data_IF_867100243431
#
_entry.id   IF_867100243431
#
_cell.length_a   1.000
_cell.length_b   1.000
_cell.length_c   1.000
_cell.angle_alpha   90.00
_cell.angle_beta   90.00
_cell.angle_gamma   90.00
#
_symmetry.space_group_name_H-M   'P 1'
#
loop_
_entity.id
_entity.type
_entity.pdbx_description
1 polymer ?
#
# COMPACT_ATOMS: atom_id res chain seq x y z
N UNK A 1 11.86 24.24 -13.89
CA UNK A 1 12.23 22.60 -13.63
C UNK A 1 12.29 22.45 -15.01
N UNK A 2 11.47 22.43 -15.92
CA UNK A 2 11.40 21.80 -17.61
C UNK A 2 13.12 22.13 -17.92
N UNK A 3 13.69 22.81 -17.78
CA UNK A 3 14.94 22.91 -18.30
C UNK A 3 16.58 22.19 -17.68
N UNK A 4 16.09 22.02 -16.06
CA UNK A 4 16.85 21.00 -16.22
C UNK A 4 17.13 19.59 -16.31
N UNK A 5 16.12 18.88 -16.82
CA UNK A 5 16.00 17.61 -17.50
C UNK A 5 16.71 17.78 -19.30
N UNK A 6 16.34 18.16 -19.69
CA UNK A 6 17.16 18.51 -21.35
C UNK A 6 18.41 18.54 -21.09
N UNK A 7 19.38 18.98 -20.21
CA UNK A 7 20.62 18.75 -19.65
C UNK A 7 20.94 17.65 -19.42
N UNK A 8 20.65 16.96 -18.80
CA UNK A 8 20.78 16.05 -18.01
C UNK A 8 20.60 14.58 -19.06
N UNK A 9 20.19 14.69 -20.34
CA UNK A 9 19.87 13.69 -21.74
C UNK A 9 20.41 14.70 -22.70
N UNK A 10 21.13 15.89 -22.80
CA UNK A 10 22.16 16.58 -23.84
C UNK A 10 23.04 15.17 -23.80
N UNK A 11 23.66 14.78 -25.00
CA UNK A 11 24.63 13.98 -25.33
C UNK A 11 26.11 14.62 -24.66
N UNK A 12 26.64 14.18 -23.61
CA UNK A 12 27.49 14.49 -22.80
C UNK A 12 28.44 15.10 -23.92
N UNK A 13 29.55 15.75 -23.58
CA UNK A 13 30.32 15.80 -24.63
C UNK A 13 31.45 14.03 -24.41
N UNK A 14 32.13 14.04 -25.93
CA UNK A 14 32.32 12.79 -25.52
C UNK A 14 34.34 12.57 -25.25
N UNK A 15 34.42 14.22 -24.64
CA UNK A 15 35.75 14.50 -24.26
C UNK A 15 36.14 14.58 -22.49
N UNK A 16 35.51 13.31 -21.99
CA UNK A 16 36.20 12.84 -21.05
C UNK A 16 36.40 11.04 -20.89
N UNK A 17 37.79 11.24 -21.37
CA UNK A 17 38.89 9.54 -21.34
C UNK A 17 38.37 8.42 -21.58
N UNK A 18 38.81 7.79 -22.50
CA UNK A 18 37.82 6.42 -22.77
C UNK A 18 38.67 5.67 -21.49
N UNK A 19 37.73 5.26 -20.33
CA UNK A 19 37.93 3.79 -19.70
C UNK A 19 36.52 4.07 -18.54
N UNK A 20 35.64 3.87 -18.91
CA UNK A 20 34.84 2.82 -17.89
C UNK A 20 33.19 3.56 -18.64
N UNK A 21 32.73 2.76 -19.25
CA UNK A 21 31.23 2.74 -19.30
C UNK A 21 30.39 3.22 -18.43
N UNK A 22 29.72 4.14 -18.33
CA UNK A 22 28.83 4.15 -17.37
C UNK A 22 27.49 3.95 -17.96
N UNK A 23 27.02 2.73 -17.48
CA UNK A 23 25.75 2.37 -17.88
C UNK A 23 24.67 3.11 -16.89
N UNK A 24 23.61 3.37 -17.60
CA UNK A 24 22.61 4.11 -16.78
C UNK A 24 21.21 3.66 -17.04
N UNK A 25 20.43 3.70 -16.13
CA UNK A 25 19.26 2.44 -16.42
C UNK A 25 18.47 3.48 -15.40
N UNK A 26 16.95 3.80 -15.58
CA UNK A 26 15.62 3.71 -15.29
C UNK A 26 14.78 2.82 -14.76
N UNK A 27 14.41 2.36 -13.76
CA UNK A 27 14.30 1.17 -12.82
C UNK A 27 12.98 1.87 -11.87
N UNK A 28 12.00 0.93 -12.10
CA UNK A 28 10.48 0.96 -11.80
C UNK A 28 10.65 -0.12 -10.82
N UNK A 29 10.48 0.30 -9.39
CA UNK A 29 10.15 -0.93 -8.19
C UNK A 29 8.64 -1.08 -7.80
N UNK A 30 7.75 -1.91 -8.74
CA UNK A 30 6.68 -1.83 -8.07
C UNK A 30 6.42 -3.01 -7.03
N UNK A 31 5.60 -2.95 -6.06
CA UNK A 31 4.52 -3.92 -4.68
C UNK A 31 3.85 -4.72 -6.13
N UNK A 32 3.62 -5.73 -5.55
CA UNK A 32 2.26 -6.08 -6.50
C UNK A 32 0.97 -5.64 -5.21
N UNK A 33 -0.28 -5.83 -6.40
CA UNK A 33 -1.54 -5.16 -5.38
C UNK A 33 -1.89 -6.07 -4.02
N UNK A 34 -3.15 -6.29 -3.71
CA UNK A 34 -3.47 -7.20 -2.41
C UNK A 34 -4.22 -8.09 -2.94
N UNK A 35 -3.39 -9.01 -2.55
CA UNK A 35 -4.31 -10.93 -3.04
C UNK A 35 -5.03 -11.45 -2.19
N UNK A 36 -5.59 -12.37 -2.48
CA UNK A 36 -6.59 -13.08 -1.88
C UNK A 36 -6.61 -13.30 -0.49
N UNK A 37 -5.28 -14.05 -0.63
CA UNK A 37 -4.85 -14.55 1.03
C UNK A 37 -4.59 -13.08 2.03
N UNK A 38 -4.64 -11.98 1.22
CA UNK A 38 -4.61 -10.86 2.63
C UNK A 38 -5.72 -10.17 2.84
N UNK A 39 -6.98 -10.44 2.25
CA UNK A 39 -8.13 -10.24 2.74
C UNK A 39 -8.33 -10.90 3.69
N UNK A 40 -7.66 -12.43 3.75
CA UNK A 40 -8.20 -12.86 4.85
C UNK A 40 -7.44 -12.86 6.46
N UNK A 41 -6.14 -12.64 5.81
CA UNK A 41 -5.13 -11.89 6.91
C UNK A 41 -5.76 -11.16 7.85
N UNK A 42 -6.54 -9.95 7.22
CA UNK A 42 -6.75 -8.63 7.52
C UNK A 42 -8.65 -9.08 8.38
N UNK A 43 -9.58 -9.65 7.67
CA UNK A 43 -10.29 -10.17 8.85
C UNK A 43 -9.99 -11.02 9.82
N UNK A 44 -9.14 -11.92 9.36
CA UNK A 44 -8.95 -12.68 11.16
C UNK A 44 -8.17 -11.58 11.72
N UNK A 45 -7.94 -10.64 11.28
CA UNK A 45 -6.91 -9.98 12.34
C UNK A 45 -7.95 -8.51 13.08
N UNK A 46 -9.22 -8.18 12.34
CA UNK A 46 -10.32 -7.29 12.48
C UNK A 46 -10.92 -8.01 13.51
N UNK A 47 -11.54 -9.25 13.20
CA UNK A 47 -12.52 -10.65 13.98
C UNK A 47 -12.16 -10.76 15.09
N UNK A 48 -10.67 -10.66 15.34
CA UNK A 48 -10.40 -11.30 16.88
C UNK A 48 -9.79 -10.64 17.93
N UNK A 49 -9.82 -10.77 18.67
CA UNK A 49 -9.71 -10.06 19.72
C UNK A 49 -7.45 -10.33 19.88
N UNK A 50 -7.21 -9.37 20.83
CA UNK A 50 -5.41 -9.09 19.92
C UNK A 50 -4.30 -10.38 20.05
N UNK A 51 -5.29 -10.92 21.05
CA UNK A 51 -4.19 -12.85 21.86
C UNK A 51 -4.74 -13.65 21.06
N UNK A 52 -6.30 -13.57 20.62
CA UNK A 52 -6.56 -14.91 19.64
C UNK A 52 -6.08 -14.91 18.26
N UNK A 53 -6.12 -13.32 17.85
CA UNK A 53 -5.83 -12.74 16.72
C UNK A 53 -4.51 -13.68 16.22
N UNK A 54 -3.39 -13.63 16.57
CA UNK A 54 -2.31 -14.29 16.17
C UNK A 54 -2.42 -15.80 16.13
N UNK A 55 -2.91 -16.34 16.73
CA UNK A 55 -2.80 -17.75 16.62
C UNK A 55 -3.58 -18.29 15.28
N UNK A 56 -4.87 -17.71 14.87
CA UNK A 56 -5.47 -18.02 14.03
C UNK A 56 -5.20 -17.46 12.78
N UNK A 57 -5.08 -16.15 12.85
CA UNK A 57 -4.40 -15.80 11.61
C UNK A 57 -3.05 -17.00 10.94
N UNK A 58 -1.91 -17.24 12.14
CA UNK A 58 -0.65 -18.33 11.40
C UNK A 58 -2.14 -19.64 11.02
N UNK A 59 -2.94 -20.04 11.51
CA UNK A 59 -3.83 -21.31 11.05
C UNK A 59 -4.58 -20.74 9.46
N UNK A 60 -4.61 -19.47 9.07
CA UNK A 60 -5.81 -19.66 7.92
C UNK A 60 -4.34 -19.52 6.88
N UNK A 61 -3.55 -18.44 7.45
CA UNK A 61 -1.77 -18.42 6.47
C UNK A 61 -1.47 -20.36 6.41
N UNK A 62 -2.06 -20.82 6.69
CA UNK A 62 -1.29 -22.34 6.33
C UNK A 62 -2.10 -23.22 5.96
N UNK A 63 -3.21 -23.01 5.45
CA UNK A 63 -4.10 -23.38 4.11
C UNK A 63 -3.66 -23.27 3.05
N UNK A 64 -3.52 -24.44 2.18
CA UNK A 64 -2.74 -25.00 0.81
C UNK A 64 -3.63 -24.11 0.01
N UNK A 65 -4.72 -23.94 0.09
CA UNK A 65 -5.86 -23.14 -0.64
C UNK A 65 -5.04 -21.31 -1.49
N UNK A 66 -4.50 -21.39 -0.40
CA UNK A 66 -3.80 -19.80 -0.63
C UNK A 66 -2.03 -20.08 -0.96
N UNK A 67 -1.79 -21.11 -2.15
CA UNK A 67 -0.92 -21.48 -2.66
C UNK A 67 -0.99 -20.61 -3.91
N UNK A 68 -0.27 -20.11 -4.38
CA UNK A 68 -0.06 -18.97 -5.19
C UNK A 68 -0.97 -18.03 -5.36
N UNK A 69 -1.66 -17.54 -4.73
CA UNK A 69 -2.82 -17.04 -4.15
C UNK A 69 -2.67 -15.18 -5.66
N UNK A 70 -3.93 -15.63 -6.44
CA UNK A 70 -4.08 -14.61 -7.34
C UNK A 70 -4.90 -13.14 -6.34
N UNK A 71 -4.80 -11.65 -7.52
CA UNK A 71 -5.29 -10.85 -6.80
C UNK A 71 -6.99 -10.67 -6.43
N UNK A 72 -7.20 -9.80 -5.15
CA UNK A 72 -8.19 -9.62 -4.97
C UNK A 72 -9.16 -8.47 -5.53
N UNK A 73 -10.12 -8.42 -5.68
CA UNK A 73 -11.08 -7.53 -6.62
C UNK A 73 -10.52 -6.08 -6.11
N UNK A 74 -10.10 -6.12 -4.96
CA UNK A 74 -9.67 -4.80 -4.17
C UNK A 74 -7.89 -4.10 -4.26
N UNK A 75 -7.49 -5.61 -5.11
CA UNK A 75 -6.17 -5.66 -5.32
C UNK A 75 -6.02 -5.31 -6.88
N UNK A 76 -7.05 -5.66 -7.64
CA UNK A 76 -7.07 -4.93 -9.21
C UNK A 76 -7.72 -3.80 -8.87
N UNK A 77 -8.65 -2.90 -8.21
CA UNK A 77 -8.97 -1.92 -8.30
C UNK A 77 -7.65 -1.07 -7.68
N UNK A 78 -7.10 -1.57 -6.89
CA UNK A 78 -5.60 -0.74 -7.07
C UNK A 78 -4.48 -0.75 -7.62
N UNK A 79 -4.27 -1.89 -8.59
CA UNK A 79 -3.60 -1.28 -9.90
C UNK A 79 -4.11 -0.80 -10.64
N UNK A 80 -5.82 -0.69 -11.26
CA UNK A 80 -6.17 0.27 -11.88
C UNK A 80 -5.90 1.57 -11.42
N UNK A 81 -5.94 2.35 -10.16
CA UNK A 81 -5.44 3.52 -9.40
C UNK A 81 -3.80 3.61 -9.95
N UNK A 82 -3.55 3.03 -9.52
CA UNK A 82 -1.49 2.71 -9.84
C UNK A 82 -1.47 3.27 -11.12
N UNK A 83 -2.21 2.46 -12.20
CA UNK A 83 -1.52 2.68 -13.33
C UNK A 83 -2.59 4.44 -14.04
N UNK A 84 -3.51 4.75 -13.63
CA UNK A 84 -3.71 6.41 -13.68
C UNK A 84 -2.54 7.34 -12.92
N UNK A 85 -2.01 6.94 -12.19
CA UNK A 85 -0.97 7.55 -11.22
C UNK A 85 0.45 6.97 -12.03
N UNK A 86 0.66 5.97 -12.97
CA UNK A 86 2.08 5.88 -13.59
C UNK A 86 1.64 6.63 -14.57
N UNK A 87 0.41 6.29 -15.67
CA UNK A 87 0.65 6.77 -16.84
C UNK A 87 0.37 8.67 -16.84
N UNK A 88 -0.11 9.40 -15.62
CA UNK A 88 0.69 10.78 -15.54
C UNK A 88 2.09 10.74 -15.40
N UNK A 89 2.83 10.02 -14.57
CA UNK A 89 4.29 9.61 -14.24
C UNK A 89 5.00 9.65 -15.71
N UNK A 90 4.57 9.07 -16.89
CA UNK A 90 5.14 8.93 -17.97
C UNK A 90 4.73 10.16 -19.02
N UNK A 91 3.79 11.25 -18.36
CA UNK A 91 4.05 12.27 -18.69
C UNK A 91 4.92 13.03 -18.74
N UNK A 92 5.82 12.89 -17.53
CA UNK A 92 6.96 13.54 -17.70
C UNK A 92 8.09 13.19 -18.14
N UNK A 93 9.40 13.66 -18.05
CA UNK A 93 10.46 13.27 -18.32
C UNK A 93 10.77 11.39 -18.27
N UNK A 94 10.43 11.09 -17.41
CA UNK A 94 10.76 9.45 -17.11
C UNK A 94 10.01 8.14 -18.60
N UNK A 95 10.88 7.53 -19.18
CA UNK A 95 10.08 6.99 -20.50
C UNK A 95 9.21 5.63 -19.62
N UNK A 96 8.55 5.23 -20.77
CA UNK A 96 7.76 4.00 -20.37
C UNK A 96 9.15 2.99 -20.33
N UNK A 97 8.82 1.67 -19.35
CA UNK A 97 9.59 0.80 -19.75
C UNK A 97 9.19 -0.37 -20.86
N UNK A 98 11.07 -0.56 -21.29
CA UNK A 98 11.07 -1.53 -22.93
C UNK A 98 10.99 -3.57 -21.79
N UNK A 99 11.30 -2.99 -20.80
CA UNK A 99 11.22 -4.64 -20.28
C UNK A 99 10.33 -4.77 -19.31
N UNK A 100 9.85 -5.94 -18.69
CA UNK A 100 9.08 -5.68 -17.87
C UNK A 100 9.69 -7.12 -16.89
N UNK A 101 9.80 -7.19 -16.07
CA UNK A 101 10.50 -8.73 -14.79
C UNK A 101 9.67 -8.76 -14.01
N UNK A 102 8.86 -9.51 -13.63
CA UNK A 102 7.98 -9.96 -12.52
C UNK A 102 8.19 -11.03 -12.16
N UNK A 103 7.94 -11.13 -10.72
CA UNK A 103 7.51 -12.30 -9.74
C UNK A 103 7.00 -13.26 -10.73
N UNK A 104 7.42 -14.37 -10.51
CA UNK A 104 6.86 -15.57 -10.71
C UNK A 104 5.35 -16.37 -10.23
N UNK A 105 4.88 -15.11 -9.00
CA UNK A 105 3.56 -15.12 -7.95
C UNK A 105 2.69 -14.89 -9.07
N UNK A 106 1.28 -15.79 -9.38
CA UNK A 106 0.34 -15.27 -9.83
C UNK A 106 0.21 -13.75 -9.41
N UNK A 107 -0.32 -13.52 -8.34
CA UNK A 107 -0.78 -12.40 -8.02
C UNK A 107 0.79 -10.82 -8.57
N UNK A 108 1.93 -11.27 -8.47
CA UNK A 108 2.44 -10.06 -9.20
C UNK A 108 2.55 -10.02 -10.63
N UNK A 109 2.48 -11.76 -11.38
CA UNK A 109 1.81 -11.10 -12.40
C UNK A 109 0.64 -10.59 -12.91
N UNK A 110 -0.26 -10.45 -12.67
CA UNK A 110 -1.52 -10.11 -12.88
C UNK A 110 -1.24 -8.58 -12.46
N UNK A 111 -0.47 -8.31 -11.21
CA UNK A 111 -0.06 -6.90 -11.16
C UNK A 111 0.58 -6.38 -12.35
N UNK A 112 1.60 -6.96 -12.89
CA UNK A 112 2.58 -6.46 -13.89
C UNK A 112 1.75 -6.25 -15.09
N UNK A 113 0.65 -7.37 -15.92
CA UNK A 113 0.35 -7.38 -16.89
C UNK A 113 -1.13 -6.43 -16.66
N UNK A 114 -1.54 -5.91 -15.72
CA UNK A 114 -2.59 -4.70 -15.44
C UNK A 114 -2.07 -3.33 -15.46
N UNK A 115 -0.70 -3.93 -14.60
CA UNK A 115 0.05 -2.19 -15.41
C UNK A 115 0.90 -1.76 -16.41
N UNK A 116 1.15 -2.42 -16.88
CA UNK A 116 1.92 -2.65 -18.08
C UNK A 116 0.93 -3.57 -19.71
N UNK A 117 -0.50 -3.41 -19.99
CA UNK A 117 -1.23 -3.78 -20.71
C UNK A 117 -0.40 -3.94 -22.17
N UNK A 118 -0.46 -5.13 -22.62
CA UNK A 118 -0.02 -5.44 -23.77
C UNK A 118 1.90 -5.06 -24.38
N UNK A 119 2.03 -4.78 -23.27
CA UNK A 119 3.60 -5.07 -23.38
C UNK A 119 4.63 -6.26 -24.12
N UNK A 120 5.51 -5.81 -25.05
CA UNK A 120 5.70 -7.19 -25.49
C UNK A 120 6.91 -8.30 -24.82
N UNK A 121 6.98 -7.65 -23.86
CA UNK A 121 8.49 -8.41 -23.23
C UNK A 121 8.32 -8.43 -21.71
N UNK A 122 7.51 -9.23 -21.04
CA UNK A 122 7.62 -9.30 -19.54
C UNK A 122 8.02 -10.84 -19.36
N UNK A 123 8.63 -10.75 -18.76
CA UNK A 123 9.55 -11.98 -18.20
C UNK A 123 9.12 -12.43 -16.61
N UNK A 124 9.02 -13.28 -15.71
CA UNK A 124 9.43 -13.94 -14.92
C UNK A 124 10.17 -14.44 -14.34
N UNK A 125 10.67 -13.85 -13.27
CA UNK A 125 12.10 -14.43 -12.88
C UNK A 125 11.94 -15.02 -11.73
N UNK A 126 12.09 -15.97 -11.46
CA UNK A 126 12.37 -16.67 -9.95
C UNK A 126 13.06 -16.38 -9.17
N UNK A 127 14.29 -15.29 -9.35
CA UNK A 127 14.94 -14.42 -8.18
C UNK A 127 14.20 -12.96 -7.65
N UNK A 128 12.50 -12.54 -8.13
CA UNK A 128 11.99 -12.16 -7.59
C UNK A 128 10.91 -12.19 -7.09
N UNK A 129 11.05 -13.69 -6.92
CA UNK A 129 9.41 -14.61 -5.68
C UNK A 129 9.58 -13.87 -4.32
N UNK A 130 8.82 -13.57 -3.70
CA UNK A 130 8.89 -13.39 -2.08
C UNK A 130 9.30 -14.53 -0.93
N UNK A 131 9.89 -14.04 -0.63
CA UNK A 131 10.56 -14.32 1.05
C UNK A 131 9.75 -15.51 1.20
N UNK A 132 10.40 -16.72 1.46
CA UNK A 132 9.73 -18.00 1.65
C UNK A 132 9.81 -17.70 3.48
N UNK A 133 8.44 -17.48 4.19
CA UNK A 133 8.26 -17.65 5.11
C UNK A 133 7.45 -19.09 6.01
N UNK A 134 7.92 -20.10 5.09
CA UNK A 134 7.23 -21.30 5.29
C UNK A 134 5.44 -21.79 5.07
N UNK A 135 4.90 -20.40 4.18
CA UNK A 135 3.60 -20.54 3.78
C UNK A 135 3.32 -21.17 2.98
N UNK A 136 2.09 -21.38 2.62
CA UNK A 136 2.46 -21.96 1.33
C UNK A 136 1.96 -20.73 -0.15
N UNK A 137 1.33 -19.34 0.41
CA UNK A 137 0.76 -18.20 -0.04
C UNK A 137 2.29 -17.66 -0.77
N UNK A 138 3.66 -18.32 -0.24
CA UNK A 138 5.09 -17.85 -0.57
C UNK A 138 5.60 -18.73 -1.94
N UNK A 139 4.57 -19.83 -2.36
CA UNK A 139 5.47 -20.70 -2.97
C UNK A 139 4.07 -20.38 -4.40
N UNK A 140 5.12 -20.60 -5.66
CA UNK A 140 4.07 -20.37 -7.11
C UNK A 140 3.74 -21.96 -7.60
N UNK A 141 3.05 -21.87 -8.31
CA UNK A 141 3.27 -23.04 -9.21
C UNK A 141 4.07 -23.42 -9.81
N UNK A 142 4.44 -24.42 -10.57
CA UNK A 142 5.28 -25.25 -11.31
C UNK A 142 4.85 -24.02 -12.95
N UNK A 143 6.28 -24.00 -13.68
CA UNK A 143 6.36 -22.58 -15.03
C UNK A 143 5.21 -23.46 -16.15
N UNK A 144 5.49 -24.74 -16.00
CA UNK A 144 4.52 -25.17 -17.05
C UNK A 144 3.02 -25.10 -16.84
N UNK A 145 2.88 -25.27 -15.60
CA UNK A 145 1.30 -24.80 -15.30
C UNK A 145 0.43 -23.05 -15.30
N UNK A 146 1.95 -22.67 -14.96
CA UNK A 146 2.03 -20.67 -15.55
C UNK A 146 1.75 -20.51 -16.98
N UNK A 147 2.34 -21.33 -17.66
CA UNK A 147 2.16 -21.33 -18.97
C UNK A 147 0.78 -21.56 -19.22
N UNK A 148 0.17 -22.28 -18.73
CA UNK A 148 -1.28 -22.63 -19.37
C UNK A 148 -2.60 -21.84 -18.54
N UNK A 149 -1.78 -20.57 -17.58
CA UNK A 149 -3.00 -19.76 -16.83
C UNK A 149 -3.66 -19.07 -18.12
N UNK A 150 -4.45 -18.73 -17.97
CA UNK A 150 -5.35 -17.85 -19.10
C UNK A 150 -4.86 -16.37 -18.48
N UNK A 151 -4.70 -15.26 -19.03
CA UNK A 151 -4.53 -13.95 -19.13
C UNK A 151 -3.14 -13.48 -18.85
N UNK A 152 -2.00 -14.81 -18.80
CA UNK A 152 -0.64 -14.70 -18.78
C UNK A 152 0.60 -15.48 -20.12
N UNK A 153 -0.68 -15.06 -21.42
CA UNK A 153 0.01 -15.60 -22.65
C UNK A 153 0.91 -14.77 -23.10
N UNK A 154 1.38 -13.33 -22.23
CA UNK A 154 2.27 -12.32 -23.09
C UNK A 154 3.39 -12.72 -21.82
N UNK A 155 3.32 -13.32 -21.16
CA UNK A 155 4.51 -13.62 -19.68
C UNK A 155 5.27 -14.95 -20.48
N UNK A 156 6.90 -14.57 -20.19
CA UNK A 156 8.38 -15.67 -21.05
C UNK A 156 8.63 -16.54 -19.55
N UNK A 157 8.41 -17.14 -19.19
CA UNK A 157 8.83 -18.35 -18.28
C UNK A 157 10.33 -18.72 -18.37
N UNK A 158 10.71 -18.79 -19.40
CA UNK A 158 11.93 -20.10 -19.74
C UNK A 158 12.48 -19.77 -18.58
N UNK A 159 13.00 -19.12 -17.56
CA UNK A 159 13.78 -18.78 -16.37
C UNK A 159 13.02 -19.53 -15.47
N UNK A 160 12.02 -19.50 -15.04
CA UNK A 160 10.80 -20.18 -14.05
C UNK A 160 11.05 -21.80 -14.52
N UNK A 161 10.98 -22.12 -15.75
CA UNK A 161 11.00 -23.60 -16.21
C UNK A 161 12.54 -23.77 -16.13
N UNK A 162 13.45 -23.56 -16.20
CA UNK A 162 14.55 -24.11 -15.76
C UNK A 162 15.23 -24.02 -14.24
N UNK A 163 14.52 -22.76 -13.83
CA UNK A 163 14.64 -23.26 -12.16
C UNK A 163 13.93 -24.72 -11.70
N UNK A 164 12.84 -24.81 -12.43
CA UNK A 164 12.22 -26.19 -12.57
C UNK A 164 12.45 -27.76 -12.42
N UNK A 165 13.60 -27.31 -13.69
CA UNK A 165 14.71 -28.65 -13.98
C UNK A 165 15.71 -29.24 -13.18
N UNK A 166 15.90 -27.97 -12.50
CA UNK A 166 17.34 -27.58 -11.59
C UNK A 166 16.78 -28.21 -10.27
N UNK A 167 15.49 -27.81 -9.96
CA UNK A 167 14.83 -28.24 -8.58
C UNK A 167 13.33 -28.75 -9.27
N UNK A 168 13.01 -29.87 -9.29
CA UNK A 168 11.78 -30.51 -9.51
C UNK A 168 10.35 -30.48 -8.44
N UNK A 169 11.12 -30.04 -7.17
CA UNK A 169 10.62 -30.08 -5.92
C UNK A 169 10.75 -28.56 -5.34
N UNK A 170 10.87 -27.60 -6.03
CA UNK A 170 11.24 -26.48 -5.96
C UNK A 170 10.38 -25.30 -5.61
N UNK A 171 8.88 -25.51 -6.70
CA UNK A 171 8.14 -24.86 -6.19
C UNK A 171 6.98 -25.85 -5.63
N UNK A 172 6.95 -26.67 -4.71
CA UNK A 172 6.66 -27.30 -4.05
C UNK A 172 6.63 -27.04 -2.16
N UNK A 173 5.30 -26.83 -1.67
CA UNK A 173 5.22 -26.53 -0.19
C UNK A 173 5.88 -27.22 0.85
N UNK A 174 6.68 -26.88 1.40
CA UNK A 174 7.47 -27.43 2.07
C UNK A 174 7.46 -26.51 3.50
N UNK A 175 6.98 -26.43 4.79
CA UNK A 175 6.76 -26.15 6.04
C UNK A 175 8.43 -25.39 6.62
N UNK A 176 9.37 -26.09 6.29
CA UNK A 176 10.27 -26.18 6.90
C UNK A 176 11.58 -25.19 5.83
N UNK A 177 10.65 -24.55 4.39
CA UNK A 177 11.77 -24.05 3.65
C UNK A 177 11.63 -22.45 3.97
N UNK A 178 12.54 -21.98 4.52
CA UNK A 178 12.46 -20.54 5.26
C UNK A 178 13.56 -20.05 4.39
N UNK A 179 13.41 -18.74 4.01
CA UNK A 179 14.69 -18.13 3.85
C UNK A 179 15.08 -16.95 4.96
N UNK A 180 16.04 -16.90 5.55
CA UNK A 180 16.42 -15.92 6.41
C UNK A 180 16.66 -14.27 5.34
N UNK A 181 17.04 -13.64 5.94
CA UNK A 181 16.91 -11.93 5.46
C UNK A 181 18.58 -11.99 4.75
N UNK A 182 20.03 -13.07 4.61
CA UNK A 182 20.84 -13.40 3.69
C UNK A 182 20.38 -13.85 2.58
N UNK A 183 19.61 -14.85 2.79
CA UNK A 183 19.23 -15.51 1.34
C UNK A 183 18.25 -14.47 0.12
N UNK A 184 17.53 -13.39 0.75
CA UNK A 184 16.60 -12.45 -0.13
C UNK A 184 17.85 -11.18 -0.48
N UNK A 185 18.53 -11.20 0.50
CA UNK A 185 19.99 -10.25 0.00
C UNK A 185 20.59 -10.64 -1.17
N UNK A 186 21.26 -11.71 -1.09
CA UNK A 186 21.95 -12.67 -2.45
C UNK A 186 20.92 -12.22 -3.55
N UNK A 187 19.89 -12.84 -3.35
CA UNK A 187 19.08 -12.45 -4.90
C UNK A 187 18.65 -10.80 -4.78
N UNK A 188 18.78 -10.04 -3.75
CA UNK A 188 18.66 -8.67 -4.23
C UNK A 188 20.59 -8.45 -4.92
N UNK A 189 21.12 -8.73 -4.46
CA UNK A 189 22.61 -8.83 -5.72
C UNK A 189 22.52 -8.95 -6.96
N UNK A 190 21.99 -10.35 -6.99
CA UNK A 190 21.46 -10.63 -8.35
C UNK A 190 20.81 -10.09 -9.48
N UNK A 191 19.59 -10.22 -8.39
CA UNK A 191 18.84 -8.60 -9.40
C UNK A 191 19.77 -7.47 -9.60
N UNK A 192 20.75 -6.93 -9.32
CA UNK A 192 21.22 -5.40 -9.43
C UNK A 192 22.59 -5.51 -10.93
N UNK A 193 23.23 -7.27 -10.42
CA UNK A 193 23.89 -7.68 -11.29
C UNK A 193 23.42 -8.04 -12.97
N UNK A 194 21.76 -8.57 -12.53
CA UNK A 194 20.48 -8.81 -13.55
C UNK A 194 20.54 -7.76 -14.65
N UNK A 195 20.42 -6.64 -14.00
CA UNK A 195 19.63 -5.56 -14.66
C UNK A 195 20.95 -4.67 -14.62
N UNK A 196 22.00 -4.79 -14.34
CA UNK A 196 23.25 -4.27 -15.14
C UNK A 196 23.64 -4.97 -16.47
N UNK A 197 23.54 -6.41 -16.77
CA UNK A 197 23.60 -7.08 -17.90
C UNK A 197 22.33 -7.46 -18.70
N UNK A 198 21.10 -6.70 -18.66
CA UNK A 198 20.11 -6.64 -19.36
C UNK A 198 20.38 -5.46 -20.41
N UNK A 199 20.42 -5.43 -21.89
CA UNK A 199 20.75 -4.07 -22.76
C UNK A 199 19.17 -3.26 -22.12
N UNK A 200 18.20 -3.35 -22.25
CA UNK A 200 16.91 -2.04 -21.38
C UNK A 200 17.46 -1.47 -20.50
N UNK A 201 17.39 -0.21 -21.17
CA UNK A 201 17.40 1.17 -19.79
C UNK A 201 16.93 1.61 -19.36
N UNK A 202 15.44 0.90 -19.45
CA UNK A 202 14.34 1.27 -18.74
C UNK A 202 13.50 -0.03 -18.31
N UNK A 203 13.28 -0.46 -17.46
CA UNK A 203 13.41 -1.40 -16.45
C UNK A 203 12.27 -1.51 -15.30
N UNK A 204 11.03 -2.05 -15.83
CA UNK A 204 10.38 -2.49 -14.64
C UNK A 204 10.10 -3.66 -13.84
N UNK A 205 10.01 -3.51 -12.16
CA UNK A 205 9.85 -4.61 -11.42
C UNK A 205 9.17 -4.75 -10.93
N UNK A 206 8.26 -6.22 -10.69
CA UNK A 206 7.09 -6.02 -10.15
C UNK A 206 6.93 -7.14 -9.20
N UNK A 207 7.38 -7.35 -7.77
CA UNK A 207 7.83 -8.12 -6.97
C UNK A 207 6.84 -7.56 -5.49
N UNK A 208 7.56 -7.96 -4.33
CA UNK A 208 6.93 -8.46 -2.75
C UNK A 208 7.36 -6.99 -2.08
N UNK A 209 6.70 -7.52 -1.02
CA UNK A 209 6.62 -6.61 0.35
C UNK A 209 8.28 -6.92 0.67
N UNK A 210 8.49 -8.30 1.14
CA UNK A 210 9.53 -9.16 1.93
C UNK A 210 10.79 -8.85 0.60
N UNK A 211 10.75 -8.80 -0.32
CA UNK A 211 11.76 -8.69 -1.44
C UNK A 211 12.37 -7.43 -1.27
N UNK A 212 11.08 -6.56 -1.56
CA UNK A 212 12.28 -5.02 -1.69
C UNK A 212 12.35 -4.53 -0.40
N UNK A 213 12.04 -4.74 0.66
CA UNK A 213 12.09 -4.70 2.02
C UNK A 213 13.60 -4.97 2.51
N UNK A 214 14.28 -6.25 1.71
CA UNK A 214 15.35 -6.92 2.21
C UNK A 214 16.13 -6.17 1.09
N UNK A 215 15.81 -5.71 -0.63
CA UNK A 215 16.64 -4.89 -1.36
C UNK A 215 17.18 -3.66 -1.14
N UNK A 216 16.38 -2.70 0.19
CA UNK A 216 16.65 -1.57 0.20
C UNK A 216 17.24 -1.94 2.02
N UNK A 217 16.87 -2.54 2.24
CA UNK A 217 17.62 -3.08 3.69
C UNK A 217 19.22 -3.08 3.83
N UNK A 218 19.54 -4.12 2.78
CA UNK A 218 20.62 -4.59 2.20
C UNK A 218 21.89 -3.32 2.24
N UNK A 219 21.29 -2.15 1.45
CA UNK A 219 22.22 -1.75 0.25
C UNK A 219 22.50 -2.00 -0.56
N UNK A 220 21.24 -2.61 -1.13
CA UNK A 220 22.21 -3.86 -2.78
C UNK A 220 21.58 -2.44 -3.62
N UNK A 221 20.73 -1.61 -3.05
CA UNK A 221 20.69 -0.02 -4.32
C UNK A 221 21.26 1.07 -3.60
N UNK A 222 22.55 1.01 -3.25
CA UNK A 222 22.97 2.06 -2.66
C UNK A 222 23.07 2.14 -1.06
N UNK A 223 23.12 3.53 -0.48
CA UNK A 223 22.76 3.44 1.02
C UNK A 223 22.10 3.44 1.82
N UNK A 224 21.91 2.72 3.09
CA UNK A 224 20.79 2.03 3.66
C UNK A 224 20.15 3.00 3.69
N UNK A 225 18.94 3.16 3.62
CA UNK A 225 17.69 4.50 3.61
C UNK A 225 16.95 3.91 4.66
N UNK A 226 16.50 4.90 5.61
CA UNK A 226 15.32 4.32 6.79
C UNK A 226 14.38 3.00 6.32
N UNK A 227 13.70 2.39 7.04
CA UNK A 227 12.79 1.37 7.08
C UNK A 227 11.60 1.91 6.27
N UNK A 228 11.84 1.27 4.68
CA UNK A 228 11.02 1.60 3.72
C UNK A 228 10.09 0.79 3.79
N UNK A 229 8.48 1.32 3.70
CA UNK A 229 7.49 0.47 3.59
C UNK A 229 6.50 0.64 2.39
N UNK A 230 6.47 -0.61 1.36
CA UNK A 230 5.64 0.02 0.28
C UNK A 230 4.54 -0.21 0.26
N UNK A 231 3.81 0.23 -0.02
CA UNK A 231 1.88 0.38 -0.08
C UNK A 231 1.45 -0.78 -1.49
N UNK A 232 0.60 -1.54 -1.37
CA UNK A 232 0.09 -1.98 -2.44
C UNK A 232 0.02 -1.25 -3.70
N UNK A 233 0.70 -1.85 -4.79
CA UNK A 233 0.56 -1.46 -5.65
C UNK A 233 1.11 -0.60 -6.02
N UNK A 234 2.40 0.46 -5.01
CA UNK A 234 3.27 1.39 -5.43
C UNK A 234 4.06 0.86 -6.02
N UNK A 235 4.53 2.44 -6.74
CA UNK A 235 5.50 2.46 -7.84
C UNK A 235 7.01 2.65 -7.38
N UNK A 236 7.83 2.59 -7.38
CA UNK A 236 9.29 3.64 -7.03
C UNK A 236 10.11 3.83 -8.36
N UNK A 237 10.51 5.05 -8.47
CA UNK A 237 11.42 5.12 -9.85
C UNK A 237 12.67 5.70 -9.53
N UNK A 238 14.13 4.68 -9.77
CA UNK A 238 15.10 4.84 -9.60
C UNK A 238 15.76 5.04 -10.61
N UNK A 239 16.96 5.85 -10.74
CA UNK A 239 18.06 6.40 -11.88
C UNK A 239 19.16 5.31 -11.16
N UNK A 240 19.69 4.63 -11.62
CA UNK A 240 20.71 3.22 -11.48
C UNK A 240 21.77 3.76 -12.14
N UNK A 241 23.28 4.08 -11.71
CA UNK A 241 24.50 4.57 -12.52
C UNK A 241 25.58 3.31 -12.05
N UNK A 242 25.89 2.33 -13.01
CA UNK A 242 27.21 1.60 -12.76
C UNK A 242 28.71 2.66 -13.13
N UNK A 243 29.14 2.34 -12.53
CA UNK A 243 30.28 3.00 -12.83
C UNK A 243 31.50 2.24 -12.73
N UNK A 244 32.88 2.21 -12.48
CA UNK A 244 33.82 1.41 -12.37
C UNK A 244 34.31 1.31 -10.62
N UNK A 245 33.21 1.60 -9.93
CA UNK A 245 33.53 1.97 -8.29
C UNK A 245 32.05 1.07 -7.74
N UNK A 246 31.15 0.36 -9.07
CA UNK A 246 29.55 -0.46 -8.99
C UNK A 246 28.70 0.73 -8.89
N UNK A 247 27.60 0.39 -8.27
CA UNK A 247 26.47 0.94 -8.37
C UNK A 247 26.31 1.88 -7.75
N UNK A 248 26.14 2.89 -8.29
CA UNK A 248 25.02 4.10 -7.72
C UNK A 248 24.06 4.90 -7.86
N UNK A 249 23.37 5.08 -7.09
CA UNK A 249 21.47 5.23 -6.77
C UNK A 249 22.12 6.73 -6.80
N UNK A 250 21.15 7.40 -8.24
CA UNK A 250 20.90 9.00 -8.34
C UNK A 250 19.74 9.74 -7.54
N UNK A 251 19.16 8.95 -8.11
CA UNK A 251 17.93 9.15 -7.62
C UNK A 251 16.60 8.66 -6.62
N UNK A 252 15.87 8.08 -5.63
CA UNK A 252 14.61 8.14 -5.61
C UNK A 252 13.74 9.04 -5.71
N UNK A 253 12.87 8.57 -6.81
CA UNK A 253 11.06 8.95 -6.65
C UNK A 253 10.22 8.49 -6.33
N UNK A 254 10.16 8.24 -4.51
CA UNK A 254 8.83 7.47 -3.81
C UNK A 254 8.02 8.91 -3.98
N UNK A 255 6.11 8.42 -3.80
CA UNK A 255 5.00 9.75 -3.57
C UNK A 255 5.60 10.27 -2.44
N UNK A 256 5.71 11.17 -2.15
CA UNK A 256 5.91 12.80 -1.04
C UNK A 256 5.06 12.13 -0.39
N UNK A 257 5.47 12.16 1.24
CA UNK A 257 4.68 12.24 2.27
C UNK A 257 3.21 12.64 2.64
N UNK A 258 2.91 14.20 1.62
CA UNK A 258 1.85 14.52 1.69
C UNK A 258 0.73 14.06 0.44
N UNK A 259 0.79 12.70 -0.21
CA UNK A 259 -0.04 12.12 -0.82
C UNK A 259 -0.51 10.99 -0.70
N UNK A 260 0.32 10.29 0.75
CA UNK A 260 0.00 8.96 1.17
C UNK A 260 -2.02 9.53 1.42
N UNK A 261 -2.75 10.15 1.81
CA UNK A 261 -4.43 10.49 1.84
C UNK A 261 -4.79 9.59 0.33
N UNK A 262 -4.00 9.87 -1.32
CA UNK A 262 -4.84 9.32 -1.97
C UNK A 262 -4.14 8.10 -2.63
N UNK A 263 -2.47 7.85 -2.26
CA UNK A 263 -1.41 6.67 -2.77
C UNK A 263 -2.51 5.57 -1.83
N UNK A 264 -3.58 5.19 -2.55
CA UNK A 264 -3.34 3.88 -1.70
C UNK A 264 -3.74 3.37 -0.18
N UNK A 265 -5.14 3.94 0.29
CA UNK A 265 -5.64 2.87 1.43
C UNK A 265 -4.85 2.64 2.51
N UNK A 266 -3.83 3.45 3.33
CA UNK A 266 -2.86 2.52 3.62
C UNK A 266 -2.25 3.48 5.55
N UNK A 267 -3.30 4.47 5.86
CA UNK A 267 -3.55 3.92 7.52
C UNK A 267 -3.93 5.55 8.07
N UNK A 268 -4.82 5.34 8.40
CA UNK A 268 -5.77 6.21 9.45
C UNK A 268 -4.94 6.00 10.61
N UNK A 269 -4.39 7.09 10.87
CA UNK A 269 -3.79 7.63 12.22
C UNK A 269 -5.15 8.16 13.22
N UNK A 270 -5.60 6.91 14.12
CA UNK A 270 -7.17 7.56 14.60
C UNK A 270 -6.25 8.35 15.83
N UNK A 271 -6.21 9.81 15.29
CA UNK A 271 -5.94 10.96 16.70
C UNK A 271 -7.81 10.98 17.09
N UNK A 272 -7.82 10.54 17.89
CA UNK A 272 -9.49 10.29 19.17
C UNK A 272 -9.02 11.82 19.58
N UNK A 273 -9.56 12.49 19.03
CA UNK A 273 -10.20 13.55 20.12
C UNK A 273 -11.29 13.27 20.66
N UNK A 274 -11.79 12.70 21.27
CA UNK A 274 -12.84 12.88 21.96
C UNK A 274 -13.31 14.12 22.76
N UNK A 275 -14.48 15.09 22.59
CA UNK A 275 -14.75 15.95 22.93
C UNK A 275 -16.16 15.63 23.63
N UNK A 276 -16.35 15.45 24.96
CA UNK A 276 -17.29 15.28 25.94
C UNK A 276 -18.17 16.84 25.87
N UNK A 277 -19.50 16.79 25.88
CA UNK A 277 -20.37 17.76 26.23
C UNK A 277 -21.39 17.18 27.27
N UNK A 278 -21.23 17.92 28.31
CA UNK A 278 -21.98 17.29 29.92
C UNK A 278 -23.26 16.75 29.54
N UNK A 279 -24.04 16.56 28.48
CA UNK A 279 -25.48 16.87 28.82
C UNK A 279 -25.71 15.08 27.87
N UNK A 280 -24.60 15.02 27.97
CA UNK A 280 -25.08 13.37 27.59
C UNK A 280 -25.82 12.52 26.72
N UNK A 281 -26.53 13.29 25.75
CA UNK A 281 -27.78 13.53 24.72
C UNK A 281 -27.34 13.31 23.15
N UNK A 282 -26.55 13.24 22.90
CA UNK A 282 -26.13 13.30 21.28
C UNK A 282 -25.05 11.89 21.05
N UNK A 283 -25.62 11.11 19.70
CA UNK A 283 -25.18 10.10 19.03
C UNK A 283 -24.87 10.49 18.17
N UNK A 284 -22.69 10.55 17.58
CA UNK A 284 -22.96 11.03 16.09
C UNK A 284 -22.99 9.85 14.99
N UNK A 285 -23.19 9.60 14.01
CA UNK A 285 -22.66 9.00 13.10
C UNK A 285 -22.07 9.42 11.90
N UNK A 286 -20.49 9.79 12.29
CA UNK A 286 -19.85 10.36 11.11
C UNK A 286 -19.80 8.49 9.77
N UNK A 287 -20.49 9.38 8.87
CA UNK A 287 -20.27 8.56 7.81
C UNK A 287 -19.19 9.56 6.89
N UNK A 288 -18.15 9.06 6.68
CA UNK A 288 -17.01 9.97 6.22
C UNK A 288 -16.16 8.88 5.51
N UNK A 289 -16.39 9.22 3.55
CA UNK A 289 -15.60 8.83 2.72
C UNK A 289 -16.06 8.60 1.69
N UNK A 290 -15.28 8.76 0.73
CA UNK A 290 -15.77 8.56 -1.00
C UNK A 290 -16.71 9.17 -1.49
N UNK A 291 -16.86 10.39 -2.33
CA UNK A 291 -17.08 11.17 -3.17
C UNK A 291 -15.88 11.97 -3.82
N UNK A 292 -15.06 11.68 -4.18
CA UNK A 292 -14.77 12.35 -5.42
C UNK A 292 -14.74 11.86 -7.07
N UNK A 293 -15.75 12.59 -7.72
CA UNK A 293 -16.41 11.92 -8.60
C UNK A 293 -17.86 11.12 -8.68
N UNK A 294 -18.68 11.11 -8.01
CA UNK A 294 -19.85 10.69 -7.72
C UNK A 294 -20.71 10.36 -9.10
N UNK A 295 -20.74 9.57 -9.92
CA UNK A 295 -22.23 9.61 -10.51
C UNK A 295 -23.54 10.20 -10.15
N UNK A 296 -24.36 10.76 -10.73
CA UNK A 296 -25.77 10.68 -10.17
C UNK A 296 -26.58 9.75 -9.57
N UNK A 297 -26.27 8.62 -10.14
CA UNK A 297 -27.04 7.34 -9.44
C UNK A 297 -26.87 7.06 -7.93
N UNK A 298 -25.25 7.55 -7.63
CA UNK A 298 -25.05 7.30 -6.20
C UNK A 298 -25.55 8.00 -5.62
N UNK A 299 -25.63 9.35 -6.33
CA UNK A 299 -26.15 10.63 -5.07
C UNK A 299 -27.95 10.27 -5.05
N UNK A 300 -28.49 9.64 -5.96
CA UNK A 300 -29.68 9.10 -6.22
C UNK A 300 -30.24 7.87 -4.76
N UNK A 301 -29.15 7.18 -5.03
CA UNK A 301 -29.07 6.28 -4.00
C UNK A 301 -28.64 6.64 -2.67
N UNK A 302 -28.19 7.37 -2.40
CA UNK A 302 -27.83 7.79 -1.12
C UNK A 302 -29.11 9.07 -0.36
N UNK A 303 -30.11 9.66 -1.37
CA UNK A 303 -30.95 10.32 -0.70
C UNK A 303 -31.92 9.88 -0.57
N UNK A 304 -32.16 8.47 -1.56
CA UNK A 304 -33.14 7.27 -0.71
C UNK A 304 -32.93 6.73 0.56
N UNK A 305 -31.68 6.41 0.37
CA UNK A 305 -30.81 6.10 2.10
C UNK A 305 -31.09 6.81 3.18
N UNK A 306 -30.97 8.04 2.81
CA UNK A 306 -31.69 9.18 3.78
C UNK A 306 -32.83 9.63 3.92
N UNK A 307 -33.79 9.29 3.03
CA UNK A 307 -35.22 9.07 3.20
C UNK A 307 -35.81 8.20 4.10
N UNK A 308 -35.17 6.42 4.11
CA UNK A 308 -35.28 5.67 4.64
C UNK A 308 -35.37 5.89 6.06
N UNK A 309 -33.71 6.54 6.33
CA UNK A 309 -33.60 7.00 8.16
C UNK A 309 -34.50 7.78 8.35
N UNK A 310 -34.79 8.87 7.45
CA UNK A 310 -35.52 10.18 8.59
C UNK A 310 -36.58 9.38 9.21
N UNK A 311 -37.33 8.54 8.48
CA UNK A 311 -38.54 7.97 9.61
C UNK A 311 -37.99 7.25 10.57
N UNK A 312 -36.65 7.19 11.28
CA UNK A 312 -35.95 6.76 12.40
C UNK A 312 -35.19 7.29 12.98
N UNK A 313 -34.79 8.60 12.84
CA UNK A 313 -34.05 9.69 13.02
C UNK A 313 -33.84 10.64 13.00
N UNK A 314 -35.37 11.48 13.62
CA UNK A 314 -35.84 12.85 13.19
C UNK A 314 -35.14 14.07 13.37
N UNK A 315 -33.76 13.71 14.16
CA UNK A 315 -32.90 14.72 13.86
C UNK A 315 -31.58 14.46 13.36
N UNK A 316 -31.50 13.85 12.07
CA UNK A 316 -30.13 13.80 11.37
C UNK A 316 -29.67 15.12 10.39
N UNK A 317 -28.63 15.53 11.03
CA UNK A 317 -28.23 16.44 10.39
C UNK A 317 -26.80 15.85 9.69
N UNK A 318 -26.84 16.11 8.29
CA UNK A 318 -26.48 15.81 6.96
C UNK A 318 -25.55 17.27 6.57
N UNK A 319 -24.10 17.30 6.54
CA UNK A 319 -23.21 17.85 6.25
C UNK A 319 -22.37 17.87 5.23
N UNK A 320 -22.43 18.41 4.33
CA UNK A 320 -21.80 18.12 3.00
C UNK A 320 -20.77 19.45 2.69
N UNK A 321 -18.75 18.76 1.97
CA UNK A 321 -18.38 20.00 1.93
C UNK A 321 -18.73 21.08 0.54
N UNK A 322 -18.70 21.96 0.81
CA UNK A 322 -19.11 23.06 -0.30
C UNK A 322 -18.33 22.99 -1.54
N UNK A 323 -17.14 22.54 -1.35
CA UNK A 323 -16.06 22.87 -2.15
C UNK A 323 -16.00 22.31 -3.64
N UNK A 324 -16.90 20.92 -3.52
CA UNK A 324 -16.57 20.30 -5.09
C UNK A 324 -18.66 19.71 -5.80
N UNK A 325 -19.38 20.78 -5.43
CA UNK A 325 -20.51 20.37 -5.86
C UNK A 325 -21.25 21.50 -6.50
N UNK A 326 -22.26 20.85 -7.45
CA UNK A 326 -23.12 21.88 -8.44
C UNK A 326 -24.15 22.17 -7.66
N UNK A 327 -24.46 23.31 -7.05
CA UNK A 327 -25.32 23.93 -6.08
C UNK A 327 -26.80 23.84 -6.61
N UNK A 328 -27.07 23.73 -8.29
CA UNK A 328 -28.26 23.35 -8.96
C UNK A 328 -28.41 21.73 -8.86
N UNK A 329 -27.59 21.26 -8.81
CA UNK A 329 -27.77 19.71 -8.88
C UNK A 329 -28.36 19.38 -6.86
N UNK A 330 -27.77 19.60 -5.89
CA UNK A 330 -28.02 19.35 -5.05
C UNK A 330 -29.42 19.92 -4.43
N UNK A 331 -29.68 21.09 -4.97
CA UNK A 331 -31.05 21.89 -4.59
C UNK A 331 -32.10 21.14 -5.56
N UNK A 332 -31.88 20.52 -6.61
CA UNK A 332 -32.93 19.58 -7.00
C UNK A 332 -32.96 18.22 -6.52
N UNK A 333 -32.17 18.18 -6.19
CA UNK A 333 -31.88 16.23 -5.33
C UNK A 333 -32.87 16.66 -4.11
N UNK A 334 -32.58 17.65 -3.46
CA UNK A 334 -33.40 18.13 -2.57
C UNK A 334 -34.87 18.22 -2.33
N UNK A 335 -35.06 19.01 -3.62
CA UNK A 335 -36.15 19.02 -3.63
C UNK A 335 -37.08 18.07 -3.84
N UNK A 336 -36.46 17.06 -4.72
CA UNK A 336 -37.12 16.06 -5.15
C UNK A 336 -37.33 14.66 -4.07
N UNK A 337 -36.87 14.59 -3.33
CA UNK A 337 -36.69 13.60 -2.19
C UNK A 337 -37.31 13.94 -0.71
N UNK A 338 -36.85 15.41 -0.64
CA UNK A 338 -37.34 15.97 0.63
C UNK A 338 -38.43 17.31 0.70
N UNK A 339 -38.55 17.85 -0.61
CA UNK A 339 -40.12 18.27 -0.83
C UNK A 339 -40.19 20.17 -0.41
N UNK A 340 -38.66 20.38 0.22
CA UNK A 340 -38.27 21.62 1.02
C UNK A 340 -36.98 21.65 1.25
N UNK A 341 -36.10 22.64 0.58
CA UNK A 341 -34.68 22.75 0.95
C UNK A 341 -34.59 23.26 3.23
N UNK A 342 -33.61 22.45 4.08
CA UNK A 342 -33.32 23.01 5.04
C UNK A 342 -32.55 24.38 4.96
N UNK A 343 -32.18 24.75 6.32
CA UNK A 343 -31.18 25.50 6.10
C UNK A 343 -29.68 25.09 6.03
N UNK A 344 -29.16 25.36 4.70
CA UNK A 344 -27.50 24.69 4.66
C UNK A 344 -27.03 26.16 5.35
N UNK A 345 -25.99 25.32 6.44
CA UNK A 345 -25.09 25.87 6.88
C UNK A 345 -24.24 25.73 5.96
N UNK A 346 -23.48 26.50 5.72
CA UNK A 346 -21.90 26.52 5.18
C UNK A 346 -21.01 27.10 6.10
N UNK A 347 -19.91 26.37 6.10
CA UNK A 347 -18.36 26.56 6.81
C UNK A 347 -17.75 27.54 6.09
N UNK A 348 -18.24 28.71 6.20
CA UNK A 348 -17.21 29.37 5.59
C UNK A 348 -17.90 31.47 5.86
N UNK A 349 -17.35 31.79 6.79
CA UNK A 349 -17.21 33.72 6.90
C UNK A 349 -18.56 34.29 6.92
N UNK A 350 -18.71 35.45 8.09
CA UNK A 350 -19.87 36.02 7.98
C UNK A 350 -19.38 37.29 6.70
N UNK A 351 -20.28 37.37 5.74
CA UNK A 351 -20.42 38.90 5.31
C UNK A 351 -21.33 38.38 3.81
N UNK A 352 -22.66 38.96 3.93
CA UNK A 352 -23.19 39.77 3.20
C UNK A 352 -24.64 39.96 3.36
N UNK A 353 -25.44 41.36 3.61
CA UNK A 353 -26.78 41.26 3.67
C UNK A 353 -27.38 41.35 2.34
N UNK A 354 -27.97 41.51 1.52
CA UNK A 354 -29.12 42.14 0.38
C UNK A 354 -30.42 42.49 0.70
N UNK A 355 -31.20 43.63 0.58
CA UNK A 355 -32.49 44.01 1.26
C UNK A 355 -33.02 43.63 0.06
N UNK A 356 -34.48 43.82 0.59
CA UNK A 356 -36.28 43.35 -0.25
C UNK A 356 -36.51 42.28 -0.59
N UNK A 357 -37.82 42.48 0.11
CA UNK A 357 -38.78 41.16 0.33
C UNK A 357 -39.70 41.10 0.94
N UNK A 358 -41.11 41.38 1.42
CA UNK A 358 -41.85 41.46 2.80
C UNK A 358 -42.00 39.74 2.88
N UNK A 359 -42.12 40.90 4.98
CA UNK A 359 -42.60 39.99 5.44
C UNK A 359 -43.84 39.23 5.43
N UNK A 360 -44.35 38.38 5.60
CA UNK A 360 -45.85 37.55 6.23
C UNK A 360 -45.66 37.61 7.26
N UNK A 361 -47.00 38.71 8.31
CA UNK A 361 -47.13 38.57 9.32
C UNK A 361 -47.64 37.14 10.10
N UNK A 362 -46.34 36.29 11.19
CA UNK A 362 -46.71 35.59 11.57
C UNK A 362 -45.63 35.08 12.52
N UNK A 363 -45.29 35.03 13.71
CA UNK A 363 -44.49 34.76 14.34
C UNK A 363 -44.21 33.25 14.74
N UNK A 364 -43.71 32.29 14.57
CA UNK A 364 -43.56 30.93 15.04
C UNK A 364 -43.23 31.10 16.72
N UNK A 365 -42.89 29.91 17.79
CA UNK A 365 -43.11 30.35 18.97
C UNK A 365 -41.94 30.08 19.33
N UNK A 366 -41.55 30.94 20.53
CA UNK A 366 -40.20 31.21 21.83
C UNK A 366 -39.74 29.72 21.66
N UNK A 367 -37.97 30.06 21.34
CA UNK A 367 -37.01 29.84 22.22
C UNK A 367 -35.51 29.54 21.61
N UNK A 368 -34.79 30.77 21.74
CA UNK A 368 -33.47 30.46 20.85
C UNK A 368 -33.06 31.38 22.14
N UNK A 369 -32.49 30.72 22.69
CA UNK A 369 -31.80 31.56 24.09
C UNK A 369 -29.91 31.28 23.69
N UNK A 370 -29.27 32.47 23.84
CA UNK A 370 -28.11 32.50 23.17
C UNK A 370 -27.83 32.72 24.71
N UNK A 371 -26.26 32.16 25.05
CA UNK A 371 -25.45 32.76 26.20
C UNK A 371 -24.20 31.52 26.03
N UNK A 372 -22.94 32.26 25.64
CA UNK A 372 -22.08 33.40 26.25
C UNK A 372 -20.72 32.90 26.24
N UNK A 373 -20.12 33.95 25.97
CA UNK A 373 -18.68 33.81 25.99
C UNK A 373 -17.93 33.41 27.28
N UNK A 374 -16.90 32.26 27.65
CA UNK A 374 -16.09 32.24 28.73
C UNK A 374 -14.73 32.44 28.76
N UNK A 375 -13.88 33.14 29.92
CA UNK A 375 -12.17 33.59 29.74
C UNK A 375 -11.85 32.27 30.73
N UNK A 376 -10.22 32.03 30.24
CA UNK A 376 -9.72 30.72 31.10
C UNK A 376 -8.95 31.62 32.58
N UNK A 377 -8.85 30.79 33.64
CA UNK A 377 -8.45 31.02 35.02
C UNK A 377 -8.41 30.02 35.46
N UNK A 378 -7.09 29.37 35.93
CA UNK A 378 -6.27 28.62 37.26
C UNK A 378 -6.18 27.47 37.41
N UNK A 379 -5.04 26.76 37.70
CA UNK A 379 -4.64 25.75 38.41
C UNK A 379 -4.48 25.91 40.14
N UNK A 380 -4.51 25.36 40.89
CA UNK A 380 -3.62 23.92 41.09
C UNK A 380 -3.33 22.79 41.66
N UNK A 381 -1.87 22.69 41.15
CA UNK A 381 -1.12 21.36 42.62
C UNK A 381 -1.38 19.97 42.56
N UNK A 382 -0.89 18.91 41.91
CA UNK A 382 -0.12 18.12 42.87
C UNK A 382 -0.37 17.47 44.35
N UNK A 383 0.81 16.28 44.63
CA UNK A 383 0.33 14.61 44.59
C UNK A 383 0.76 14.00 45.81
N UNK A 384 -0.31 12.58 45.70
CA UNK A 384 0.28 11.86 46.68
C UNK A 384 0.84 10.55 46.21
N UNK A 385 1.89 10.19 47.16
CA UNK A 385 2.46 8.99 46.67
C UNK A 385 2.10 7.33 46.68
N UNK A 386 2.98 6.62 46.33
CA UNK A 386 2.98 4.74 46.85
C UNK A 386 3.09 4.65 48.00
N UNK A 387 2.81 3.18 48.25
CA UNK A 387 3.97 2.27 48.84
C UNK A 387 4.14 1.23 48.00
N UNK A 388 5.37 0.53 48.70
CA UNK A 388 6.40 -0.66 47.98
C UNK A 388 5.82 -1.70 48.44
N UNK A 389 5.61 -2.97 47.80
CA UNK A 389 6.03 -3.96 48.57
C UNK A 389 7.15 -5.32 47.63
N UNK A 390 8.08 -5.29 48.53
CA UNK A 390 9.25 -6.18 48.05
C UNK A 390 9.29 -8.01 48.17
N UNK A 391 10.39 -7.86 47.42
CA UNK A 391 10.26 -9.91 48.04
C UNK A 391 10.05 -10.79 47.01
N UNK A 392 10.92 -12.23 47.09
CA UNK A 392 12.15 -11.98 46.57
C UNK A 392 12.34 -13.27 45.57
N UNK A 393 13.61 -13.29 44.97
CA UNK A 393 14.47 -13.97 43.69
C UNK A 393 14.40 -15.42 44.68
N UNK A 394 14.31 -16.40 43.51
CA UNK A 394 14.46 -17.43 43.24
C UNK A 394 15.58 -17.95 42.30
N UNK A 395 16.90 -18.40 42.48
CA UNK A 395 18.17 -18.85 41.36
C UNK A 395 17.92 -20.49 41.36
N UNK A 396 18.02 -20.47 39.89
CA UNK A 396 18.48 -21.83 39.48
C UNK A 396 19.43 -21.91 38.17
N UNK A 397 20.35 -22.39 38.64
CA UNK A 397 21.48 -22.37 38.05
C UNK A 397 21.29 -23.67 36.56
N UNK A 398 22.37 -23.32 35.74
CA UNK A 398 22.27 -24.74 34.25
C UNK A 398 22.49 -25.98 34.56
N UNK A 399 21.73 -26.76 33.83
CA UNK A 399 22.44 -28.13 33.92
C UNK A 399 23.85 -28.41 32.56
N UNK A 400 24.49 -29.08 32.31
CA UNK A 400 25.33 -29.38 31.25
C UNK A 400 24.90 -30.16 30.06
N UNK A 401 25.54 -29.23 29.28
CA UNK A 401 25.23 -29.79 27.40
C UNK A 401 26.37 -30.85 27.45
N UNK A 402 26.08 -31.99 26.64
CA UNK A 402 27.01 -33.34 25.77
C UNK A 402 27.36 -32.98 24.68
N UNK A 403 28.70 -32.57 24.76
CA UNK A 403 29.41 -32.62 23.49
C UNK A 403 29.40 -33.34 22.27
N UNK A 404 29.20 -33.44 21.14
CA UNK A 404 28.84 -34.10 20.38
C UNK A 404 30.05 -35.61 20.01
N UNK A 405 29.63 -36.77 19.55
CA UNK A 405 30.26 -37.89 19.09
C UNK A 405 30.92 -37.47 17.59
N UNK A 406 32.50 -37.44 17.34
CA UNK A 406 32.92 -37.54 15.77
C UNK A 406 32.22 -38.85 15.09
N UNK A 407 32.07 -38.47 14.27
CA UNK A 407 31.88 -40.06 13.41
C UNK A 407 33.17 -39.44 12.03
N UNK A 408 34.03 -40.22 11.91
CA UNK A 408 34.90 -40.23 11.29
C UNK A 408 34.51 -41.03 10.07
N UNK A 409 34.68 -40.73 8.17
CA UNK A 409 34.49 -41.06 7.53
C UNK A 409 35.16 -42.19 6.82
N UNK A 410 34.28 -43.29 6.39
CA UNK A 410 35.15 -44.72 5.73
C UNK A 410 34.38 -44.91 4.30
N UNK A 411 35.28 -44.56 3.46
CA UNK A 411 34.50 -45.32 2.26
C UNK A 411 34.64 -44.81 0.98
N UNK A 412 35.51 -44.98 0.35
CA UNK A 412 35.64 -44.93 -1.45
C UNK A 412 34.72 -45.74 -2.41
N UNK A 413 34.55 -45.57 -3.70
CA UNK A 413 34.85 -46.19 -4.15
C UNK A 413 33.40 -46.71 -4.53
N UNK A 414 32.98 -46.43 -6.32
CA UNK A 414 33.16 -46.04 -7.34
C UNK A 414 32.07 -45.34 -8.34
#
# INVERSE_FOLDING_TARGET
RSHLFRSLYAPMHPDEGPTGLTARKVVYFVRHAEARHNVMERLVAETLSPRGASVTRMNVLRDPQWKDASLSTAGEQQVAHCKRSFDRLLLTDYPAPTLVLASPLTRALQTALRLFPGHSQVKALELLRERRTGRPCDERRPGPELVQTAGLELVDFDDVITHDRASPTGYKFHPGSLEDETHVEDRGRRLVEYLHRVEDTVIAVVTHKGFLRALYSSGCLGPREVPVVFGNAEVRVHEMVWGSSGLRRLLDLGPKEEEEETACVGRLRRSQSVVTSDDGQFQWAAASSLLVDADRAVFEAWAELLGQLRGKLPHLVVVFPAAHYDPQALDWAFRAHFGSVPHVIGSSGWSRAVPGGPFPDKPPPESLSLLGIFDPGLDPEAPHAAPHSTTPRGASLPMPVPAPSRVSPSGSLT
#
